data_IF_204187190636
#
_entry.id   IF_204187190636
#
_cell.length_a   1.000
_cell.length_b   1.000
_cell.length_c   1.000
_cell.angle_alpha   90.00
_cell.angle_beta   90.00
_cell.angle_gamma   90.00
#
_symmetry.space_group_name_H-M   'P 1'
#
loop_
_entity.id
_entity.type
_entity.pdbx_description
1 polymer ?
#
# COMPACT_ATOMS: atom_id res chain seq x y z
N UNK A 1 -17.90 -9.31 25.32
CA UNK A 1 -18.49 -7.29 25.13
C UNK A 1 -17.40 -6.59 25.03
N UNK A 2 -16.57 -6.53 25.76
CA UNK A 2 -16.02 -5.40 25.47
C UNK A 2 -14.44 -5.32 24.08
N UNK A 3 -13.71 -6.78 24.54
CA UNK A 3 -13.18 -7.19 23.40
C UNK A 3 -13.64 -6.71 21.34
N UNK A 4 -14.96 -7.20 21.37
CA UNK A 4 -16.07 -6.90 20.00
C UNK A 4 -16.46 -5.42 20.10
N UNK A 5 -16.33 -4.77 20.98
CA UNK A 5 -16.54 -2.94 20.64
C UNK A 5 -15.18 -2.74 20.56
N UNK A 6 -14.24 -2.81 20.80
CA UNK A 6 -12.85 -2.28 20.68
C UNK A 6 -12.06 -2.96 19.14
N UNK A 7 -12.44 -3.97 18.95
CA UNK A 7 -12.26 -4.10 17.59
C UNK A 7 -13.33 -3.31 16.63
N UNK A 8 -14.52 -3.12 17.00
CA UNK A 8 -15.55 -2.72 16.24
C UNK A 8 -15.15 -1.23 15.74
N UNK A 9 -14.74 -0.43 16.86
CA UNK A 9 -13.68 1.16 16.63
C UNK A 9 -12.80 0.87 15.89
N UNK A 10 -11.67 0.15 16.28
CA UNK A 10 -10.72 -0.18 15.19
C UNK A 10 -10.87 -0.44 14.27
N UNK A 11 -12.07 -0.72 13.20
CA UNK A 11 -12.69 -0.44 11.62
C UNK A 11 -13.34 0.87 11.56
N UNK A 12 -13.79 1.56 12.66
CA UNK A 12 -14.55 2.64 11.76
C UNK A 12 -13.51 3.65 11.48
N UNK A 13 -13.92 4.20 10.37
CA UNK A 13 -12.81 5.28 9.76
C UNK A 13 -12.73 6.41 10.07
N UNK A 14 -12.06 7.60 10.01
CA UNK A 14 -11.95 8.69 10.94
C UNK A 14 -13.02 9.48 10.53
N UNK A 15 -13.25 10.15 11.33
CA UNK A 15 -14.73 11.23 11.25
C UNK A 15 -13.44 12.34 10.04
N UNK A 16 -14.56 13.19 9.18
CA UNK A 16 -13.75 14.03 8.00
C UNK A 16 -12.53 13.14 6.76
N UNK A 17 -12.34 11.90 6.77
CA UNK A 17 -11.71 11.30 5.84
C UNK A 17 -12.16 11.99 4.43
N UNK A 18 -11.78 12.32 3.84
CA UNK A 18 -11.52 12.96 2.16
C UNK A 18 -11.49 12.41 1.26
N UNK A 19 -12.10 12.13 0.62
CA UNK A 19 -11.13 11.41 -1.10
C UNK A 19 -10.15 12.37 -1.67
N UNK A 20 -10.34 13.60 -1.54
CA UNK A 20 -9.13 14.62 -2.16
C UNK A 20 -8.46 14.78 -1.32
N UNK A 21 -7.27 14.77 -0.55
CA UNK A 21 -6.66 15.24 0.52
C UNK A 21 -4.87 14.64 0.13
N UNK A 22 -4.49 15.38 0.70
CA UNK A 22 -2.87 15.83 0.34
C UNK A 22 -2.12 13.99 1.39
N UNK A 23 -2.87 13.71 2.04
CA UNK A 23 -2.70 11.93 2.51
C UNK A 23 -3.11 11.34 1.54
N UNK A 24 -4.02 11.23 0.99
CA UNK A 24 -4.16 9.94 0.33
C UNK A 24 -3.03 10.16 -1.43
N UNK A 25 -2.90 11.39 -1.88
CA UNK A 25 -1.04 11.52 -2.55
C UNK A 25 -0.16 10.92 -1.87
N UNK A 26 -0.05 11.01 -0.89
CA UNK A 26 1.02 10.64 -0.21
C UNK A 26 0.65 8.83 -0.37
N UNK A 27 -0.19 8.47 0.42
CA UNK A 27 -0.24 6.94 0.43
C UNK A 27 -0.12 6.74 -1.40
N UNK A 28 -0.61 7.12 -2.53
CA UNK A 28 -0.47 6.66 -4.03
C UNK A 28 0.91 6.86 -4.18
N UNK A 29 1.52 7.79 -3.45
CA UNK A 29 3.08 8.06 -4.08
C UNK A 29 3.84 7.05 -3.71
N UNK A 30 3.76 7.40 -1.79
CA UNK A 30 4.26 6.55 -1.45
C UNK A 30 4.19 4.80 -2.03
N UNK A 31 3.69 4.11 -1.87
CA UNK A 31 2.81 3.02 -2.68
C UNK A 31 3.46 2.71 -3.61
N UNK A 32 3.07 3.61 -4.95
CA UNK A 32 3.90 3.59 -6.11
C UNK A 32 6.10 3.47 -6.50
N UNK A 33 6.47 4.23 -5.18
CA UNK A 33 7.69 4.14 -5.03
C UNK A 33 8.06 2.87 -3.98
N UNK A 34 7.45 2.51 -3.26
CA UNK A 34 7.75 1.28 -2.31
C UNK A 34 8.13 -0.33 -3.88
N UNK A 35 6.71 -0.15 -4.44
CA UNK A 35 6.29 -1.26 -4.99
C UNK A 35 7.33 -1.19 -6.27
N UNK A 36 8.23 0.10 -7.19
CA UNK A 36 8.75 0.48 -7.73
C UNK A 36 10.09 0.16 -7.55
N UNK A 37 10.64 0.16 -6.43
CA UNK A 37 11.84 -0.03 -5.57
C UNK A 37 11.78 -1.54 -5.68
N UNK A 38 11.05 -2.16 -4.80
CA UNK A 38 10.99 -3.73 -4.48
C UNK A 38 10.78 -4.50 -5.84
N UNK A 39 10.01 -3.82 -7.00
CA UNK A 39 10.23 -4.59 -8.07
C UNK A 39 11.55 -4.70 -8.52
N UNK A 40 12.12 -3.58 -8.96
CA UNK A 40 13.42 -3.12 -9.67
C UNK A 40 14.83 -4.24 -8.34
N UNK A 41 14.26 -3.83 -7.11
CA UNK A 41 15.08 -4.57 -6.90
C UNK A 41 15.24 -6.08 -6.83
N UNK A 42 14.57 -7.01 -7.14
CA UNK A 42 14.54 -8.23 -7.38
C UNK A 42 14.20 -8.80 -8.12
N UNK A 43 14.04 -8.04 -9.07
CA UNK A 43 14.33 -8.02 -10.92
C UNK A 43 15.45 -7.88 -11.28
N UNK A 44 16.12 -6.97 -11.45
CA UNK A 44 17.15 -6.32 -11.63
C UNK A 44 18.49 -6.79 -10.92
N UNK A 45 18.43 -6.52 -9.21
CA UNK A 45 19.83 -6.64 -8.34
C UNK A 45 19.37 -8.52 -8.60
N UNK A 46 18.62 -8.99 -7.89
CA UNK A 46 18.90 -10.37 -7.86
C UNK A 46 18.23 -11.32 -8.66
N UNK A 47 18.27 -11.06 -9.75
CA UNK A 47 17.94 -11.50 -11.10
C UNK A 47 17.23 -12.38 -11.48
N UNK A 48 15.75 -12.37 -10.45
CA UNK A 48 14.15 -12.96 -9.90
C UNK A 48 13.60 -12.89 -11.41
N UNK A 49 12.82 -13.96 -11.91
CA UNK A 49 11.64 -13.84 -12.65
C UNK A 49 10.67 -12.72 -12.73
N UNK A 50 10.42 -12.57 -13.52
CA UNK A 50 9.26 -10.95 -14.01
C UNK A 50 8.10 -11.46 -12.90
N UNK A 51 7.75 -12.32 -13.46
CA UNK A 51 6.41 -13.04 -12.76
C UNK A 51 6.47 -13.05 -10.79
N UNK A 52 7.46 -13.14 -10.49
CA UNK A 52 8.26 -13.49 -8.68
C UNK A 52 8.09 -12.10 -8.71
N UNK A 53 9.16 -11.05 -9.29
CA UNK A 53 9.32 -10.35 -8.61
C UNK A 53 8.12 -9.36 -8.16
N UNK A 54 7.43 -9.09 -9.55
CA UNK A 54 5.64 -8.83 -9.10
C UNK A 54 5.24 -8.82 -8.24
N UNK A 55 5.15 -10.18 -7.95
CA UNK A 55 4.04 -10.66 -6.68
C UNK A 55 5.12 -10.40 -5.30
N UNK A 56 6.40 -10.74 -5.17
CA UNK A 56 6.69 -9.90 -3.82
C UNK A 56 6.81 -8.52 -3.93
N UNK A 57 6.72 -7.65 -4.90
CA UNK A 57 6.75 -6.29 -4.77
C UNK A 57 5.19 -5.65 -4.46
N UNK A 58 4.41 -6.66 -4.73
CA UNK A 58 2.81 -6.39 -4.83
C UNK A 58 2.80 -7.00 -3.19
N UNK A 59 3.08 -7.80 -2.89
CA UNK A 59 2.79 -8.33 -1.84
C UNK A 59 3.26 -7.54 -0.44
N UNK A 60 4.45 -6.64 -0.64
CA UNK A 60 5.53 -6.29 -0.12
C UNK A 60 4.80 -4.77 0.58
N UNK A 61 4.60 -4.19 -0.81
CA UNK A 61 3.61 -3.02 -0.69
C UNK A 61 2.43 -2.66 -0.12
N UNK A 62 1.61 -4.00 -0.48
CA UNK A 62 0.42 -3.65 -0.29
C UNK A 62 0.30 -4.51 1.67
N UNK A 63 1.61 -5.07 2.03
CA UNK A 63 1.45 -5.82 3.43
C UNK A 63 1.94 -4.18 4.40
N UNK A 64 2.62 -3.55 3.51
CA UNK A 64 3.21 -2.35 4.06
C UNK A 64 2.05 -1.26 4.43
N UNK A 65 1.11 -0.55 3.14
CA UNK A 65 -0.44 -0.40 3.50
C UNK A 65 -1.43 -1.04 4.53
N UNK A 66 -1.58 -2.23 4.58
CA UNK A 66 -2.25 -3.00 5.71
C UNK A 66 -1.72 -2.72 6.82
N UNK A 67 -0.52 -2.86 6.95
CA UNK A 67 0.35 -2.76 8.18
C UNK A 67 0.09 -0.99 8.24
N UNK A 68 0.31 -0.15 8.16
CA UNK A 68 0.03 0.76 8.61
C UNK A 68 -1.26 1.69 8.91
N UNK A 69 -2.56 1.01 7.84
CA UNK A 69 -3.62 1.07 8.22
C UNK A 69 -3.99 0.59 9.86
N UNK A 70 -3.65 -0.86 10.04
CA UNK A 70 -3.62 -1.29 11.23
C UNK A 70 -3.23 -1.00 12.35
N UNK A 71 -2.01 0.14 12.04
CA UNK A 71 -0.82 0.62 13.29
C UNK A 71 -1.86 1.55 13.49
N UNK A 72 -2.29 2.53 12.57
CA UNK A 72 -2.84 3.94 12.66
C UNK A 72 -4.52 3.40 13.72
N UNK A 73 -5.04 2.50 13.22
CA UNK A 73 -5.83 2.24 14.46
C UNK A 73 -5.41 1.43 15.20
N UNK A 74 -5.03 0.34 15.43
CA UNK A 74 -4.93 0.14 17.34
C UNK A 74 -3.94 1.06 18.17
N UNK A 75 -2.75 1.36 17.60
CA UNK A 75 -1.41 2.45 18.27
C UNK A 75 -2.19 3.90 17.98
N UNK A 76 -2.59 4.14 17.02
CA UNK A 76 -2.81 6.36 17.36
C UNK A 76 -4.20 6.03 17.52
N UNK A 77 -5.30 5.28 17.38
CA UNK A 77 -6.68 5.17 17.56
C UNK A 77 -7.71 5.90 16.85
N UNK A 78 -7.23 6.12 15.69
CA UNK A 78 -7.56 7.21 14.25
C UNK A 78 -8.70 6.15 13.78
N UNK A 79 -8.80 5.38 13.84
CA UNK A 79 -9.60 4.48 13.20
C UNK A 79 -8.77 3.97 11.57
N UNK A 80 -9.58 2.66 10.66
CA UNK A 80 -9.03 2.82 9.63
C UNK A 80 -9.56 3.11 8.38
N UNK A 81 -8.66 3.62 7.99
CA UNK A 81 -9.32 3.96 6.12
C UNK A 81 -9.08 3.26 4.85
N UNK A 82 -10.45 2.68 4.29
CA UNK A 82 -10.78 2.11 3.26
C UNK A 82 -10.27 3.09 2.20
N UNK A 83 -10.33 4.46 2.05
CA UNK A 83 -9.80 4.97 1.33
C UNK A 83 -8.25 5.55 0.98
N UNK A 84 -7.43 4.82 2.23
CA UNK A 84 -5.95 4.87 2.01
C UNK A 84 -5.51 4.17 1.41
N UNK A 85 -6.63 2.78 1.61
CA UNK A 85 -6.03 1.13 0.73
C UNK A 85 -6.42 1.19 -0.22
N UNK A 86 -7.75 1.97 -0.89
CA UNK A 86 -7.73 2.32 -2.67
C UNK A 86 -6.60 3.64 -2.92
N UNK A 87 -5.74 4.13 -2.56
CA UNK A 87 -5.16 4.95 -2.98
C UNK A 87 -3.18 4.04 -2.94
N UNK A 88 -3.23 2.88 -1.92
CA UNK A 88 -2.34 2.63 -2.08
C UNK A 88 -2.45 1.16 -3.20
N UNK A 89 -3.33 0.92 -3.36
CA UNK A 89 -4.14 -0.21 -4.54
C UNK A 89 -3.54 0.34 -5.68
N UNK A 90 -3.89 1.78 -5.93
CA UNK A 90 -3.91 2.51 -7.29
C UNK A 90 -2.57 2.88 -7.48
N UNK A 91 -1.61 3.51 -6.33
CA UNK A 91 -0.34 3.61 -6.22
C UNK A 91 0.54 2.47 -6.83
N UNK A 92 0.41 0.67 -6.32
CA UNK A 92 0.85 -0.61 -6.79
C UNK A 92 0.58 -0.46 -8.41
N UNK A 93 -0.92 -0.59 -8.53
CA UNK A 93 -0.99 -0.97 -10.11
C UNK A 93 -0.47 0.45 -10.79
N UNK A 94 -0.19 1.37 -10.81
CA UNK A 94 0.43 2.46 -11.01
C UNK A 94 2.14 2.12 -11.35
N UNK A 95 2.43 1.47 -10.10
CA UNK A 95 3.58 1.64 -9.99
C UNK A 95 4.37 0.05 -10.81
N UNK A 96 3.54 -0.88 -10.66
CA UNK A 96 3.76 -2.07 -11.53
C UNK A 96 3.74 -1.66 -12.63
N UNK A 97 2.79 -1.27 -13.19
CA UNK A 97 2.59 -1.30 -14.96
C UNK A 97 3.66 0.09 -15.34
N UNK A 98 4.21 0.79 -14.75
CA UNK A 98 5.09 1.67 -15.17
C UNK A 98 6.06 1.16 -15.07
N UNK A 99 7.04 0.34 -14.11
CA UNK A 99 7.83 -0.13 -13.88
C UNK A 99 8.24 -1.57 -14.74
N UNK A 100 7.24 -2.69 -14.49
CA UNK A 100 7.30 -3.22 -15.90
C UNK A 100 7.27 -3.22 -17.08
N UNK A 101 6.53 -2.00 -17.48
CA UNK A 101 6.52 -1.64 -18.84
C UNK A 101 7.88 -1.19 -19.33
N UNK A 102 8.72 -0.35 -18.24
CA UNK A 102 9.83 0.72 -18.79
C UNK A 102 11.03 -0.28 -18.85
N UNK A 103 10.95 -1.48 -17.91
CA UNK A 103 12.42 -2.55 -18.07
C UNK A 103 11.93 -3.64 -19.50
N UNK A 104 10.89 -3.79 -19.29
CA UNK A 104 10.80 -4.62 -21.29
C UNK A 104 11.14 -3.87 -22.37
N UNK A 105 11.81 -2.49 -22.17
CA UNK A 105 11.80 -1.79 -23.15
C UNK A 105 14.02 -1.94 -23.29
N UNK A 106 14.53 -2.37 -22.87
CA UNK A 106 15.68 -2.87 -22.47
C UNK A 106 16.17 -3.71 -22.78
#
# INVERSE_FOLDING_TARGET
MLLAFSLFSAFMSPPDDRWIAKDKGLHFICSFAIVGLSYHFYHCQLGRPEGESKVVAVSFTGLVGIGKEVYDSFIKKKGASWKDLVFDALGIGAGILFFTWEINKE
#
